data_IF_902858366527
#
_entry.id   IF_902858366527
#
_cell.length_a   1.000
_cell.length_b   1.000
_cell.length_c   1.000
_cell.angle_alpha   90.00
_cell.angle_beta   90.00
_cell.angle_gamma   90.00
#
_symmetry.space_group_name_H-M   'P 1'
#
loop_
_entity.id
_entity.type
_entity.pdbx_description
1 polymer ?
#
# COMPACT_ATOMS: atom_id res chain seq x y z
N UNK A 1 -14.07 17.34 -18.58
CA UNK A 1 -13.87 17.73 -17.34
C UNK A 1 -12.92 18.32 -16.83
N UNK A 2 -12.42 18.83 -15.80
CA UNK A 2 -11.16 18.92 -15.56
C UNK A 2 -11.48 17.95 -14.65
N UNK A 3 -10.05 17.85 -14.11
CA UNK A 3 -9.45 16.47 -13.59
C UNK A 3 -9.49 17.10 -12.12
N UNK A 4 -10.34 16.59 -11.23
CA UNK A 4 -10.19 17.49 -9.57
C UNK A 4 -9.28 16.53 -9.08
N UNK A 5 -8.10 15.43 -9.58
CA UNK A 5 -7.55 15.11 -8.05
C UNK A 5 -6.15 14.69 -8.35
N UNK A 6 -5.03 14.84 -8.14
CA UNK A 6 -3.69 14.30 -8.27
C UNK A 6 -2.97 12.93 -7.63
N UNK A 7 -3.26 11.95 -8.49
CA UNK A 7 -2.56 10.97 -8.00
C UNK A 7 -1.41 10.74 -7.05
N UNK A 8 -1.00 10.26 -6.00
CA UNK A 8 0.03 9.96 -4.99
C UNK A 8 0.78 8.89 -5.07
N UNK A 9 1.98 8.35 -5.72
CA UNK A 9 2.48 6.76 -5.24
C UNK A 9 3.43 6.87 -4.46
N UNK A 10 3.64 6.02 -3.34
CA UNK A 10 4.50 5.85 -2.58
C UNK A 10 4.92 4.21 -2.93
N UNK A 11 6.32 4.54 -3.21
CA UNK A 11 6.94 3.41 -4.14
C UNK A 11 7.39 3.43 -5.57
N UNK A 12 8.74 2.53 -5.78
CA UNK A 12 9.00 3.22 -6.98
C UNK A 12 9.60 2.29 -8.07
N UNK A 13 8.54 1.16 -7.94
CA UNK A 13 9.08 -0.39 -8.83
C UNK A 13 8.43 -0.33 -9.99
N UNK A 14 7.81 -1.99 -10.69
CA UNK A 14 7.26 -2.09 -11.55
C UNK A 14 5.70 -1.70 -11.05
N UNK A 15 4.90 -2.34 -10.12
CA UNK A 15 4.14 -1.97 -9.37
C UNK A 15 3.30 0.02 -9.34
N UNK A 16 4.33 0.58 -8.78
CA UNK A 16 4.07 2.30 -8.94
C UNK A 16 4.00 2.87 -10.19
N UNK A 17 4.82 2.14 -11.32
CA UNK A 17 4.88 2.66 -12.63
C UNK A 17 3.61 2.09 -13.83
N UNK A 18 3.09 0.72 -13.21
CA UNK A 18 1.81 0.35 -13.55
C UNK A 18 0.72 0.91 -13.18
N UNK A 19 0.46 1.41 -11.80
CA UNK A 19 -0.44 2.28 -11.60
C UNK A 19 -0.61 3.65 -12.07
N UNK A 20 0.51 4.25 -11.92
CA UNK A 20 1.00 5.79 -13.06
C UNK A 20 0.22 5.53 -13.92
N UNK A 21 1.06 4.80 -14.95
CA UNK A 21 0.18 4.44 -16.21
C UNK A 21 -1.00 4.41 -16.61
N UNK A 22 -2.04 3.36 -15.58
CA UNK A 22 -3.55 3.25 -15.21
C UNK A 22 -4.13 4.35 -15.41
N UNK A 23 -3.66 5.58 -14.22
CA UNK A 23 -4.24 6.92 -13.97
C UNK A 23 -4.02 7.75 -15.55
N UNK A 24 -2.61 7.40 -16.06
CA UNK A 24 -2.53 8.31 -17.48
C UNK A 24 -3.66 7.77 -18.31
N UNK A 25 -3.62 6.72 -18.60
CA UNK A 25 -4.59 5.85 -19.50
C UNK A 25 -6.51 6.41 -19.51
N UNK A 26 -6.52 6.30 -18.28
CA UNK A 26 -7.81 6.58 -17.96
C UNK A 26 -8.12 8.16 -18.03
N UNK A 27 -7.08 8.82 -17.08
CA UNK A 27 -7.36 10.29 -17.01
C UNK A 27 -6.81 11.11 -17.49
N UNK A 28 -5.61 11.06 -18.59
CA UNK A 28 -4.74 12.22 -18.85
C UNK A 28 -3.63 12.73 -17.75
N UNK A 29 -3.85 12.25 -16.66
CA UNK A 29 -3.14 12.83 -15.30
C UNK A 29 -1.61 12.06 -15.54
N UNK A 30 -1.01 12.96 -15.33
CA UNK A 30 0.37 12.93 -14.29
C UNK A 30 0.25 12.67 -13.20
N UNK A 31 0.99 11.57 -12.75
CA UNK A 31 1.26 11.00 -11.44
C UNK A 31 2.72 11.63 -10.52
N UNK A 32 2.27 11.53 -9.29
CA UNK A 32 3.67 12.15 -8.36
C UNK A 32 3.70 10.77 -7.75
N UNK A 33 5.32 10.28 -8.12
CA UNK A 33 5.91 9.03 -7.25
C UNK A 33 6.40 9.65 -6.53
N UNK A 34 6.86 8.76 -5.27
CA UNK A 34 7.70 9.16 -4.47
C UNK A 34 8.85 7.92 -4.09
N UNK A 35 10.20 8.21 -4.52
CA UNK A 35 10.94 6.70 -3.87
C UNK A 35 11.74 7.20 -3.34
N UNK A 36 12.63 6.03 -2.88
CA UNK A 36 13.55 6.25 -1.88
C UNK A 36 15.10 6.53 -2.20
N UNK A 37 15.33 6.15 -3.78
CA UNK A 37 16.26 6.23 -4.53
C UNK A 37 16.05 6.75 -5.75
N UNK A 38 17.11 6.99 -6.93
CA UNK A 38 16.52 7.15 -8.49
C UNK A 38 16.06 5.89 -8.99
N UNK A 39 14.88 4.95 -9.12
CA UNK A 39 14.89 3.90 -10.11
C UNK A 39 14.24 3.90 -11.39
N UNK A 40 15.20 3.77 -11.94
CA UNK A 40 15.27 3.98 -13.46
C UNK A 40 13.85 3.59 -14.29
N UNK A 41 12.58 2.67 -13.68
CA UNK A 41 11.52 1.96 -13.75
C UNK A 41 10.69 3.60 -13.94
N UNK A 42 10.72 4.52 -13.25
CA UNK A 42 9.98 5.38 -13.05
C UNK A 42 10.52 6.81 -13.05
N UNK A 43 11.62 6.74 -12.82
CA UNK A 43 12.51 8.44 -13.21
C UNK A 43 13.18 8.18 -14.89
N UNK A 44 12.25 9.55 -15.14
CA UNK A 44 12.80 9.87 -16.91
C UNK A 44 11.18 9.52 -17.46
N UNK A 45 10.56 8.70 -16.92
CA UNK A 45 8.80 9.02 -17.55
C UNK A 45 8.35 9.95 -17.95
N UNK A 46 7.71 10.11 -18.91
CA UNK A 46 6.70 11.80 -19.21
C UNK A 46 5.16 11.50 -17.80
N UNK A 47 4.75 10.28 -18.11
CA UNK A 47 3.28 10.68 -17.01
C UNK A 47 3.84 10.81 -15.82
N UNK A 48 5.01 10.51 -15.15
CA UNK A 48 5.56 10.88 -13.61
C UNK A 48 6.24 12.01 -13.56
N UNK A 49 6.09 12.23 -12.11
CA UNK A 49 6.54 13.05 -11.69
C UNK A 49 7.09 12.49 -10.38
N UNK A 50 8.93 11.89 -10.70
CA UNK A 50 8.94 11.46 -9.82
C UNK A 50 10.16 12.16 -8.72
N UNK A 51 9.90 11.88 -7.29
CA UNK A 51 10.51 12.81 -6.29
C UNK A 51 11.12 11.80 -5.36
N UNK A 52 12.27 12.23 -5.29
CA UNK A 52 12.96 11.43 -4.17
C UNK A 52 13.08 11.65 -2.68
N UNK A 53 12.75 10.91 -2.31
CA UNK A 53 12.44 11.17 -0.91
C UNK A 53 12.87 9.83 0.22
N UNK A 54 14.86 10.33 0.67
CA UNK A 54 15.10 9.02 1.61
C UNK A 54 14.31 8.79 2.99
N UNK A 55 13.66 7.56 2.99
CA UNK A 55 13.20 7.13 4.11
C UNK A 55 11.57 7.11 4.07
N UNK A 56 11.41 7.27 2.46
CA UNK A 56 9.92 8.00 2.23
C UNK A 56 8.71 6.62 2.86
N UNK A 57 9.28 5.58 3.64
CA UNK A 57 8.58 4.62 4.18
C UNK A 57 8.17 4.49 6.14
N UNK A 58 8.82 5.73 6.53
CA UNK A 58 8.49 6.48 7.67
C UNK A 58 7.12 7.30 7.70
N UNK A 59 6.23 7.18 9.05
CA UNK A 59 5.26 7.15 9.43
C UNK A 59 5.20 9.09 9.43
N UNK A 60 6.34 9.42 9.82
CA UNK A 60 6.66 10.62 9.79
C UNK A 60 6.87 11.47 8.29
N UNK A 61 7.67 10.66 7.42
CA UNK A 61 8.28 11.38 6.28
C UNK A 61 6.53 11.11 5.05
N UNK A 62 6.03 9.76 5.08
CA UNK A 62 4.89 9.97 4.34
C UNK A 62 3.71 10.86 4.89
N UNK A 63 3.87 11.15 5.88
CA UNK A 63 2.57 12.70 6.21
C UNK A 63 3.26 13.76 5.84
N UNK A 64 4.54 14.13 5.54
CA UNK A 64 5.38 15.37 5.60
C UNK A 64 5.10 15.60 3.70
N UNK A 65 5.70 13.91 2.70
CA UNK A 65 5.71 14.28 1.63
C UNK A 65 4.18 14.22 1.06
N UNK A 66 2.84 13.71 1.86
CA UNK A 66 1.67 14.00 1.34
C UNK A 66 1.25 15.41 1.96
N UNK A 67 1.39 15.85 2.92
CA UNK A 67 1.46 17.51 3.54
C UNK A 67 1.55 18.77 2.33
N UNK A 68 2.64 18.15 1.54
CA UNK A 68 3.64 19.11 0.85
C UNK A 68 3.16 18.98 -0.44
N UNK A 69 2.31 17.73 -0.89
CA UNK A 69 1.90 18.22 -2.54
C UNK A 69 0.30 18.60 -2.05
N UNK A 70 -0.65 17.81 -1.18
CA UNK A 70 -1.85 18.62 -0.10
C UNK A 70 -1.80 20.34 -0.30
N UNK A 71 -0.95 20.95 -0.18
CA UNK A 71 -0.46 22.57 0.02
C UNK A 71 0.08 23.31 -1.63
N UNK A 72 0.67 22.32 -2.27
CA UNK A 72 1.17 22.29 -3.92
C UNK A 72 -0.29 22.42 -4.84
N UNK A 73 -1.37 21.78 -4.44
CA UNK A 73 -2.55 22.10 -5.13
C UNK A 73 -3.53 21.80 -4.18
N UNK A 74 -3.97 22.88 -3.54
CA UNK A 74 -5.04 23.11 -2.59
C UNK A 74 -6.34 23.19 -2.77
N UNK A 75 -6.78 23.04 -4.21
CA UNK A 75 -8.00 23.26 -4.53
C UNK A 75 -8.07 21.58 -5.76
N UNK A 76 -7.22 20.92 -5.59
CA UNK A 76 -7.54 19.38 -5.82
C UNK A 76 -7.39 18.43 -4.79
N UNK A 77 -8.35 17.22 -4.75
CA UNK A 77 -8.27 16.01 -4.20
C UNK A 77 -6.69 15.36 -4.05
N UNK A 78 -6.29 15.06 -3.39
CA UNK A 78 -4.89 13.92 -3.46
C UNK A 78 -5.17 13.00 -3.58
N UNK A 79 -4.92 11.77 -4.03
CA UNK A 79 -5.20 10.75 -3.88
C UNK A 79 -4.08 9.78 -3.89
N UNK A 80 -3.83 9.29 -2.26
CA UNK A 80 -2.74 8.43 -1.89
C UNK A 80 -2.77 7.48 -2.19
N UNK A 81 -1.93 6.56 -2.36
CA UNK A 81 -1.98 4.80 -2.44
C UNK A 81 -0.28 4.51 -2.44
N UNK A 82 -0.48 3.46 -1.96
CA UNK A 82 0.75 2.44 -1.57
C UNK A 82 0.95 1.65 -2.11
N UNK A 83 2.32 1.05 -3.47
CA UNK A 83 2.80 0.29 -3.97
C UNK A 83 3.93 -0.75 -3.03
N UNK A 84 3.30 -0.94 -1.67
CA UNK A 84 4.28 -2.14 -1.22
C UNK A 84 3.61 -2.07 0.07
N UNK A 85 3.94 -3.24 0.78
CA UNK A 85 3.34 -3.58 2.30
C UNK A 85 3.62 -2.39 3.55
N UNK A 86 4.86 -2.24 3.22
CA UNK A 86 5.77 -0.99 4.30
C UNK A 86 5.02 0.29 4.34
N UNK A 87 4.24 0.82 2.83
CA UNK A 87 3.53 1.61 2.71
C UNK A 87 2.55 2.34 3.37
N UNK A 88 1.33 0.80 3.30
CA UNK A 88 0.36 0.58 3.88
C UNK A 88 0.25 1.43 5.34
N UNK A 89 1.34 0.47 6.11
CA UNK A 89 1.37 0.80 7.34
C UNK A 89 1.31 2.15 8.08
N UNK A 90 2.38 3.20 7.45
CA UNK A 90 2.56 4.39 7.07
C UNK A 90 1.45 5.08 6.51
N UNK A 91 0.31 4.58 5.84
CA UNK A 91 -0.82 5.50 5.21
C UNK A 91 -1.69 5.72 6.15
N UNK A 92 -2.04 4.12 6.88
CA UNK A 92 -3.01 4.19 7.73
C UNK A 92 -2.41 4.44 8.74
N UNK A 93 -1.33 4.73 9.33
CA UNK A 93 -1.41 5.51 10.90
C UNK A 93 -1.07 7.21 10.67
N UNK A 94 -1.43 7.49 9.37
CA UNK A 94 -1.57 8.44 8.98
C UNK A 94 -3.13 9.08 8.67
N UNK A 95 -3.72 7.97 8.70
CA UNK A 95 -5.03 8.48 8.45
C UNK A 95 -5.74 9.81 8.69
N UNK A 96 -5.44 9.86 10.35
CA UNK A 96 -6.12 10.64 11.43
C UNK A 96 -5.37 12.24 11.14
N UNK A 97 -4.00 12.26 10.59
CA UNK A 97 -3.60 13.55 10.25
C UNK A 97 -3.48 14.19 8.71
N UNK A 98 -3.88 13.33 7.92
CA UNK A 98 -3.92 14.34 6.52
C UNK A 98 -4.76 15.46 6.63
N UNK A 99 -3.96 16.54 5.49
CA UNK A 99 -4.95 17.60 5.21
C UNK A 99 -6.60 16.85 4.53
N UNK A 100 -7.72 17.52 4.68
CA UNK A 100 -8.34 17.54 4.27
C UNK A 100 -9.19 17.33 2.82
N UNK A 101 -8.14 17.85 2.09
CA UNK A 101 -7.98 17.53 0.72
C UNK A 101 -7.26 16.22 0.12
N UNK A 102 -6.68 15.45 1.08
CA UNK A 102 -6.09 14.18 0.83
C UNK A 102 -7.05 12.99 1.00
N UNK A 103 -7.19 12.32 0.33
CA UNK A 103 -8.01 11.26 0.25
C UNK A 103 -6.92 9.55 0.48
N UNK A 104 -6.87 9.27 0.92
CA UNK A 104 -6.05 7.80 1.50
C UNK A 104 -7.10 6.47 1.78
N UNK A 105 -7.74 5.74 0.90
CA UNK A 105 -8.71 4.71 0.59
C UNK A 105 -8.89 3.62 1.58
N UNK A 106 -7.26 3.78 2.83
CA UNK A 106 -7.23 2.63 3.73
C UNK A 106 -8.01 2.56 4.78
N UNK A 107 -7.72 1.26 5.51
CA UNK A 107 -8.97 1.32 6.38
C UNK A 107 -7.43 1.66 7.95
N UNK A 108 -8.44 1.58 9.36
CA UNK A 108 -7.60 2.27 10.26
C UNK A 108 -6.09 1.11 10.50
N UNK A 109 -5.41 1.42 11.62
CA UNK A 109 -3.75 0.62 11.35
C UNK A 109 -4.09 -0.68 12.29
N UNK A 110 -5.25 -0.39 13.42
CA UNK A 110 -5.86 -1.52 14.09
C UNK A 110 -6.22 -2.91 12.62
N UNK A 111 -6.90 -2.30 12.24
CA UNK A 111 -8.03 -3.32 11.18
C UNK A 111 -7.01 -4.03 10.24
N UNK A 112 -5.83 -2.87 9.45
CA UNK A 112 -4.72 -3.30 8.68
C UNK A 112 -4.09 -4.59 9.29
N UNK A 113 -3.67 -4.48 11.10
CA UNK A 113 -2.65 -5.13 11.38
C UNK A 113 -3.23 -6.56 11.47
N UNK A 114 -4.64 -6.82 11.81
CA UNK A 114 -5.51 -7.82 11.30
C UNK A 114 -5.41 -8.25 9.67
N UNK A 115 -5.63 -7.50 8.45
CA UNK A 115 -5.71 -7.98 7.69
C UNK A 115 -4.29 -8.43 7.04
N UNK A 116 -3.30 -7.95 7.53
CA UNK A 116 -1.75 -8.46 7.02
C UNK A 116 -1.43 -9.63 7.54
N UNK A 117 -1.87 -9.94 9.00
CA UNK A 117 -1.61 -11.13 9.75
C UNK A 117 -2.20 -12.52 9.18
N UNK A 118 -1.59 -13.23 8.12
CA UNK A 118 -2.72 -14.27 7.79
C UNK A 118 -3.47 -15.02 8.95
N UNK A 119 -2.68 -15.84 9.80
CA UNK A 119 -3.61 -16.07 10.53
C UNK A 119 -4.74 -15.47 11.92
N UNK A 120 -4.90 -14.12 11.76
CA UNK A 120 -5.69 -13.18 11.61
C UNK A 120 -6.65 -13.03 10.73
N UNK A 121 -5.98 -13.04 9.63
CA UNK A 121 -6.85 -12.62 8.44
C UNK A 121 -8.15 -14.08 8.32
N UNK A 122 -7.37 -15.23 8.38
CA UNK A 122 -8.02 -16.54 8.21
C UNK A 122 -9.51 -16.61 9.60
N UNK A 123 -8.90 -15.85 10.24
CA UNK A 123 -9.96 -16.37 11.76
C UNK A 123 -11.26 -15.47 11.09
N UNK A 124 -10.95 -14.55 10.69
CA UNK A 124 -11.94 -13.05 9.90
C UNK A 124 -12.39 -13.81 9.13
N UNK A 125 -11.89 -14.38 8.08
CA UNK A 125 -12.68 -15.31 7.05
C UNK A 125 -13.80 -16.45 7.64
N UNK A 126 -13.01 -17.01 8.50
CA UNK A 126 -14.04 -18.41 8.99
C UNK A 126 -15.21 -17.64 9.72
N UNK A 127 -15.27 -16.33 10.66
CA UNK A 127 -16.22 -15.48 11.24
C UNK A 127 -17.27 -14.83 10.16
N UNK A 128 -16.45 -14.43 9.18
CA UNK A 128 -17.53 -14.06 8.33
C UNK A 128 -18.17 -15.04 6.79
N UNK A 129 -17.55 -16.26 7.01
CA UNK A 129 -17.83 -17.55 6.32
C UNK A 129 -17.69 -16.92 5.18
N UNK A 130 -16.15 -16.39 4.91
CA UNK A 130 -15.48 -16.25 3.66
C UNK A 130 -14.38 -17.76 3.13
N UNK A 131 -14.94 -17.94 1.49
CA UNK A 131 -13.95 -19.11 1.75
C UNK A 131 -12.40 -18.87 1.76
N UNK A 132 -11.78 -19.44 2.03
CA UNK A 132 -10.10 -19.07 2.72
C UNK A 132 -9.29 -20.66 2.04
N UNK A 133 -8.19 -20.63 1.51
CA UNK A 133 -7.26 -22.12 1.54
C UNK A 133 -7.19 -22.71 3.15
N UNK A 134 -7.18 -23.82 3.21
CA UNK A 134 -7.42 -24.40 4.14
C UNK A 134 -5.65 -24.36 4.88
N UNK A 135 -5.52 -23.89 5.90
CA UNK A 135 -4.42 -24.20 6.87
C UNK A 135 -4.20 -24.04 7.67
N UNK A 136 -2.49 -24.66 8.00
CA UNK A 136 -2.05 -24.69 9.53
C UNK A 136 -1.14 -23.71 10.04
N UNK A 137 -0.89 -22.73 10.82
CA UNK A 137 0.06 -21.98 11.41
C UNK A 137 1.22 -22.59 12.14
N UNK A 138 2.34 -22.43 11.66
CA UNK A 138 3.31 -23.20 13.03
C UNK A 138 3.88 -22.65 13.52
N UNK A 139 4.16 -22.30 14.78
CA UNK A 139 4.53 -21.68 16.17
C UNK A 139 5.99 -22.56 16.38
N UNK A 140 6.87 -21.80 16.48
CA UNK A 140 8.04 -21.75 16.96
C UNK A 140 8.24 -22.89 18.38
N UNK A 141 7.86 -24.12 18.41
CA UNK A 141 8.08 -24.95 19.59
C UNK A 141 7.22 -25.95 19.23
N UNK A 142 6.45 -25.36 18.31
CA UNK A 142 5.20 -27.08 18.33
C UNK A 142 5.80 -28.17 17.92
N UNK A 143 7.50 -28.65 17.98
CA UNK A 143 7.54 -30.24 17.17
C UNK A 143 7.51 -29.95 16.14
N UNK A 144 8.37 -31.23 15.57
CA UNK A 144 8.34 -31.81 14.02
C UNK A 144 6.82 -32.37 13.63
N UNK A 145 6.51 -33.20 14.56
CA UNK A 145 5.44 -33.85 14.72
C UNK A 145 3.98 -33.27 14.75
N UNK A 146 3.45 -32.25 13.83
CA UNK A 146 2.09 -31.96 13.54
C UNK A 146 1.30 -32.61 12.45
N UNK A 147 0.82 -32.67 12.46
CA UNK A 147 -0.39 -33.29 10.93
C UNK A 147 -1.27 -32.56 10.35
N UNK A 148 -0.98 -32.29 9.39
CA UNK A 148 -1.89 -31.81 8.07
C UNK A 148 -3.10 -32.24 7.84
N UNK A 149 -4.10 -31.30 8.28
CA UNK A 149 -5.61 -31.99 7.63
C UNK A 149 -6.02 -31.84 6.03
N UNK A 150 -5.33 -31.78 5.80
CA UNK A 150 -5.70 -31.79 3.92
C UNK A 150 -3.62 -32.17 3.28
N UNK A 151 -3.99 -32.85 2.18
CA UNK A 151 -3.32 -33.62 1.19
C UNK A 151 -2.59 -32.20 0.43
N UNK A 152 -1.28 -32.91 0.20
CA UNK A 152 -0.13 -31.77 -0.76
C UNK A 152 -0.51 -31.56 -2.48
N UNK A 153 -0.35 -31.02 -3.40
CA UNK A 153 0.48 -29.94 -2.59
C UNK A 153 0.57 -28.79 -1.78
N UNK A 154 1.34 -28.15 -0.92
CA UNK A 154 1.07 -26.98 0.09
C UNK A 154 2.35 -26.21 -0.32
N UNK A 155 1.80 -24.79 0.10
CA UNK A 155 2.70 -23.46 -0.35
C UNK A 155 3.06 -22.85 1.63
N UNK A 156 4.61 -23.20 1.94
CA UNK A 156 4.94 -22.74 2.68
C UNK A 156 5.11 -21.45 2.82
N UNK A 157 4.71 -20.71 3.84
CA UNK A 157 5.31 -18.98 3.78
C UNK A 157 5.09 -18.21 5.11
N UNK A 158 6.65 -17.52 5.59
CA UNK A 158 6.54 -16.39 6.56
C UNK A 158 4.88 -15.99 6.86
N UNK A 159 4.87 -15.89 8.08
CA UNK A 159 3.75 -15.33 8.65
C UNK A 159 4.24 -13.31 9.04
#
# INVERSE_FOLDING_TARGET
MAIEFVPVLLGSDINAYSMARAFHEAYGVKTIVYGMFPASVCAGSRIIDYRVREHNDRVDKVLENVTEVAREFPDRKILVLGCGDNYLNAISANLPNYPENVIAPYVSLDMLETLIHKEKFYELCDRYGIDHPATVVYHKGMGHAFELPFDGPFVVKPA
#
